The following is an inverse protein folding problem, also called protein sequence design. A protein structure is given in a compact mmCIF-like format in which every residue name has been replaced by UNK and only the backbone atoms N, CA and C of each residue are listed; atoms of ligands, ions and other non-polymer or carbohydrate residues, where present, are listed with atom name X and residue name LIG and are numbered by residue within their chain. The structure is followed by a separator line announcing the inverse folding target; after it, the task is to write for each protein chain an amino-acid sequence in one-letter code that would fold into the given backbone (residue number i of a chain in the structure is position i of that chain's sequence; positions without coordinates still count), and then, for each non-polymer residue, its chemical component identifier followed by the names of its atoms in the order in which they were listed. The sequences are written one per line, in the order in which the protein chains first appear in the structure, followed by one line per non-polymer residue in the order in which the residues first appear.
data_IF_939246382267
#
_entry.id   IF_939246382267
#
_cell.length_a   1.000
_cell.length_b   1.000
_cell.length_c   1.000
_cell.angle_alpha   90.00
_cell.angle_beta   90.00
_cell.angle_gamma   90.00
#
_symmetry.space_group_name_H-M   'P 1'
#
loop_
_entity.id
_entity.type
_entity.pdbx_description
1 polymer ?
#
# COMPACT_ATOMS: atom_id res chain seq x y z
N UNK A 1 68.74 45.26 27.86
CA UNK A 1 67.33 45.30 28.58
C UNK A 1 66.25 44.08 27.57
N UNK A 2 65.26 42.89 27.98
CA UNK A 2 64.70 41.75 27.04
C UNK A 2 63.65 42.62 26.39
N UNK A 3 63.73 42.08 24.93
CA UNK A 3 62.36 42.38 24.10
C UNK A 3 62.20 40.45 23.80
N UNK A 4 61.31 40.54 24.59
CA UNK A 4 60.16 39.08 24.46
C UNK A 4 59.22 39.59 22.82
N UNK A 5 60.08 38.69 21.99
CA UNK A 5 58.34 38.37 20.71
C UNK A 5 57.58 37.16 21.00
N UNK A 6 56.45 37.48 20.97
CA UNK A 6 55.26 36.49 21.04
C UNK A 6 55.53 35.82 20.06
N UNK A 7 55.04 34.43 20.02
CA UNK A 7 54.80 33.54 19.09
C UNK A 7 53.09 34.00 19.38
N UNK A 8 52.90 34.16 17.83
CA UNK A 8 51.50 34.55 17.98
C UNK A 8 50.92 33.16 16.67
N UNK A 9 50.15 31.68 17.48
CA UNK A 9 49.82 30.75 16.67
C UNK A 9 48.31 30.92 16.27
N UNK A 10 47.92 31.23 14.94
CA UNK A 10 47.23 30.96 14.20
C UNK A 10 46.32 29.91 14.37
N UNK A 11 45.71 29.23 15.35
CA UNK A 11 44.87 28.56 15.23
C UNK A 11 43.74 28.47 13.63
N UNK A 12 43.61 27.94 13.12
CA UNK A 12 42.52 28.16 11.96
C UNK A 12 41.62 27.29 12.49
N UNK A 13 40.39 27.66 12.61
CA UNK A 13 39.47 27.33 13.16
C UNK A 13 38.71 26.67 11.40
N UNK A 14 38.92 25.68 11.42
CA UNK A 14 37.81 25.06 9.86
C UNK A 14 36.45 24.95 10.10
N UNK A 15 35.75 26.12 10.28
CA UNK A 15 34.04 26.39 10.45
C UNK A 15 33.92 25.32 9.40
N UNK A 16 33.19 23.51 9.60
CA UNK A 16 32.57 23.23 8.47
C UNK A 16 31.08 24.06 8.84
N UNK A 17 30.69 25.18 7.90
CA UNK A 17 29.40 25.14 7.82
C UNK A 17 28.55 23.43 6.95
N UNK A 18 28.15 22.66 8.00
CA UNK A 18 27.20 21.91 7.55
C UNK A 18 25.82 22.72 7.19
N UNK A 19 25.54 22.70 6.14
CA UNK A 19 24.80 23.15 5.44
C UNK A 19 22.70 22.03 5.43
N UNK A 20 22.63 22.72 7.23
CA UNK A 20 21.37 22.34 7.70
C UNK A 20 20.20 22.50 6.26
N UNK A 21 20.38 21.23 5.82
CA UNK A 21 19.52 21.13 4.49
C UNK A 21 17.91 21.40 4.93
N UNK A 22 17.44 22.62 4.11
CA UNK A 22 16.11 23.54 4.57
C UNK A 22 15.02 22.25 3.88
N UNK A 23 14.61 21.41 4.48
CA UNK A 23 13.50 20.66 4.91
C UNK A 23 12.10 21.19 4.56
N UNK A 24 11.92 21.41 3.39
CA UNK A 24 10.38 21.89 2.90
C UNK A 24 9.42 20.75 3.33
N UNK A 25 8.11 21.85 3.37
CA UNK A 25 6.78 20.69 3.84
C UNK A 25 6.07 21.45 2.66
N UNK A 26 4.75 20.27 2.29
CA UNK A 26 4.02 20.14 1.16
C UNK A 26 2.89 19.21 2.18
N UNK A 27 1.92 20.28 2.09
CA UNK A 27 0.44 20.08 2.80
C UNK A 27 -0.39 19.93 1.44
N UNK A 28 -1.33 18.27 2.08
CA UNK A 28 -2.21 18.19 1.07
C UNK A 28 -3.36 17.84 1.87
N UNK A 29 -4.20 19.02 2.12
CA UNK A 29 -5.12 18.99 3.39
C UNK A 29 -6.73 19.03 2.72
N UNK A 30 -7.49 18.77 3.00
CA UNK A 30 -9.19 18.68 2.42
C UNK A 30 -9.31 19.69 2.72
N UNK A 31 -10.17 20.79 2.19
CA UNK A 31 -9.93 22.23 2.52
C UNK A 31 -11.48 22.65 3.44
N UNK A 32 -11.63 22.28 4.57
CA UNK A 32 -12.96 22.54 5.28
C UNK A 32 -13.69 21.58 4.71
N UNK A 33 -14.27 20.56 4.37
CA UNK A 33 -15.16 19.55 3.83
C UNK A 33 -16.06 19.50 4.83
N UNK A 34 -17.08 19.29 4.03
CA UNK A 34 -18.25 18.40 4.76
C UNK A 34 -19.12 17.26 4.34
N UNK A 35 -18.52 15.89 4.84
CA UNK A 35 -19.29 14.87 4.25
C UNK A 35 -20.74 14.92 5.00
N UNK A 36 -21.90 14.13 3.89
CA UNK A 36 -22.82 14.17 4.02
C UNK A 36 -23.62 12.40 4.41
N UNK A 37 -22.74 11.78 3.79
CA UNK A 37 -23.37 10.59 3.81
C UNK A 37 -22.33 9.77 4.31
N UNK A 38 -22.24 8.30 5.35
CA UNK A 38 -21.33 7.89 5.85
C UNK A 38 -21.21 7.10 4.94
N UNK A 39 -19.51 6.58 5.08
CA UNK A 39 -19.00 6.00 4.35
C UNK A 39 -18.57 6.80 2.82
N UNK A 40 -18.77 8.57 3.22
CA UNK A 40 -18.31 9.17 2.00
C UNK A 40 -16.66 8.69 1.81
N UNK A 41 -15.82 8.95 0.24
CA UNK A 41 -14.96 9.49 -0.15
C UNK A 41 -14.54 10.55 -0.70
N UNK A 42 -14.10 11.43 -0.06
CA UNK A 42 -13.99 12.66 -0.75
C UNK A 42 -12.32 12.72 -1.07
N UNK A 43 -11.90 13.26 -2.65
CA UNK A 43 -11.21 13.85 -3.04
C UNK A 43 -10.61 15.21 -2.85
N UNK A 44 -9.40 15.22 -2.98
CA UNK A 44 -8.94 17.10 -3.43
C UNK A 44 -7.35 16.83 -3.62
N UNK A 45 -7.25 17.57 -4.46
CA UNK A 45 -5.68 17.55 -5.81
C UNK A 45 -4.82 18.64 -5.25
N UNK A 46 -3.42 18.41 -5.43
CA UNK A 46 -2.43 19.50 -5.24
C UNK A 46 -1.65 18.99 -6.68
N UNK A 47 -1.71 20.05 -7.78
CA UNK A 47 -0.53 20.45 -8.99
C UNK A 47 1.11 20.83 -8.26
N UNK A 48 1.80 19.64 -9.08
CA UNK A 48 3.34 20.18 -8.59
C UNK A 48 3.71 20.65 -10.09
N UNK A 49 4.93 21.32 -9.64
CA UNK A 49 5.75 22.21 -10.56
C UNK A 49 6.33 21.47 -11.71
N UNK A 50 6.00 21.56 -12.73
CA UNK A 50 6.18 21.16 -14.18
C UNK A 50 7.78 21.28 -14.62
N UNK A 51 8.45 21.98 -13.91
CA UNK A 51 10.00 22.28 -14.25
C UNK A 51 11.02 21.65 -13.14
N UNK A 52 10.31 21.95 -11.81
CA UNK A 52 11.49 20.98 -10.45
C UNK A 52 10.60 19.98 -10.04
N UNK A 53 11.60 18.71 -9.86
CA UNK A 53 10.98 17.81 -9.27
C UNK A 53 11.10 18.06 -7.43
N UNK A 54 10.59 17.39 -7.08
CA UNK A 54 10.59 17.38 -5.19
C UNK A 54 10.46 15.75 -5.13
N UNK A 55 11.37 15.68 -3.97
CA UNK A 55 11.52 14.41 -3.14
C UNK A 55 10.81 14.11 -1.73
N UNK A 56 9.93 13.29 -1.77
CA UNK A 56 9.06 13.11 -0.45
C UNK A 56 9.88 11.92 0.41
N UNK A 57 10.48 12.41 1.38
CA UNK A 57 11.00 11.84 2.63
C UNK A 57 10.90 11.41 3.70
N UNK A 58 9.21 11.76 3.58
CA UNK A 58 8.55 11.54 5.21
C UNK A 58 7.04 11.84 4.64
N UNK A 59 6.17 11.18 4.84
CA UNK A 59 4.48 11.00 5.63
C UNK A 59 4.17 11.66 6.83
N UNK A 60 3.93 12.79 6.91
CA UNK A 60 2.68 13.29 8.55
C UNK A 60 1.60 13.39 8.69
N UNK A 61 0.62 12.56 8.96
CA UNK A 61 -0.56 12.43 9.24
C UNK A 61 -1.16 13.88 9.80
N UNK A 62 -1.79 14.41 9.60
CA UNK A 62 -1.89 15.84 9.75
C UNK A 62 -3.69 15.71 10.12
N UNK A 63 -4.27 14.15 10.90
CA UNK A 63 -5.64 14.10 10.81
C UNK A 63 -6.07 14.86 11.90
N UNK A 64 -7.06 15.58 11.84
CA UNK A 64 -7.58 16.45 13.18
C UNK A 64 -8.58 15.47 13.56
N UNK A 65 -8.40 14.91 14.59
CA UNK A 65 -9.53 14.25 15.42
C UNK A 65 -10.14 13.09 14.45
N UNK A 66 -10.20 11.72 15.31
CA UNK A 66 -11.04 10.51 14.89
C UNK A 66 -11.67 9.95 13.63
N UNK A 67 -11.86 10.85 12.59
CA UNK A 67 -13.01 11.35 12.12
C UNK A 67 -12.73 10.72 10.76
N UNK A 68 -11.20 10.81 10.55
CA UNK A 68 -11.14 9.93 9.14
C UNK A 68 -10.56 8.79 9.56
N UNK A 69 -11.55 7.07 8.72
CA UNK A 69 -11.36 6.32 9.08
C UNK A 69 -9.86 5.25 8.40
N UNK A 70 -9.32 6.10 7.28
CA UNK A 70 -8.23 6.12 5.94
C UNK A 70 -8.14 7.00 5.44
N UNK A 71 -6.37 7.30 4.80
CA UNK A 71 -6.11 8.48 4.14
C UNK A 71 -5.16 7.88 3.26
N UNK A 72 -6.29 7.85 2.16
CA UNK A 72 -4.54 7.72 0.91
C UNK A 72 -4.22 8.84 0.48
N UNK A 73 -2.85 8.16 -0.23
CA UNK A 73 -2.51 9.59 -1.08
C UNK A 73 -2.09 8.65 -2.67
N UNK A 74 -2.71 9.37 -3.58
CA UNK A 74 -2.61 8.77 -4.94
C UNK A 74 -1.08 10.48 -5.63
N UNK A 75 -0.34 9.45 -6.49
CA UNK A 75 0.28 10.06 -7.75
C UNK A 75 -0.68 9.97 -8.97
N UNK A 76 -1.27 10.82 -9.78
CA UNK A 76 -1.39 10.94 -10.75
C UNK A 76 -1.37 11.75 -12.00
N UNK A 77 -1.53 11.54 -13.14
CA UNK A 77 -1.05 12.56 -14.28
C UNK A 77 -2.50 13.52 -14.28
N UNK A 78 -3.60 13.06 -14.54
CA UNK A 78 -4.53 14.02 -14.22
C UNK A 78 -5.42 13.42 -13.70
N UNK A 79 -6.06 14.63 -12.40
CA UNK A 79 -7.35 14.43 -11.19
C UNK A 79 -8.22 13.65 -11.71
N UNK A 80 -8.83 13.31 -10.93
CA UNK A 80 -10.53 12.76 -11.06
C UNK A 80 -11.01 14.24 -11.21
N UNK A 81 -11.10 14.84 -10.81
CA UNK A 81 -11.41 16.26 -11.21
C UNK A 81 -10.68 16.93 -11.06
N UNK A 82 -10.71 18.34 -11.25
CA UNK A 82 -10.12 19.64 -11.04
C UNK A 82 -10.95 20.56 -10.50
N UNK A 83 -12.12 20.24 -9.77
CA UNK A 83 -12.86 20.91 -8.46
C UNK A 83 -11.90 20.49 -6.86
N UNK A 84 -11.96 21.51 -6.04
CA UNK A 84 -10.78 21.76 -5.10
C UNK A 84 -11.65 20.28 -4.65
N UNK A 85 -13.04 19.83 -4.57
CA UNK A 85 -13.42 18.59 -3.77
C UNK A 85 -14.14 17.80 -5.10
N UNK A 86 -14.04 16.40 -4.78
CA UNK A 86 -14.99 15.72 -5.53
C UNK A 86 -15.26 14.54 -4.52
N UNK A 87 -16.62 13.73 -4.40
CA UNK A 87 -16.50 12.10 -4.20
C UNK A 87 -15.62 11.31 -5.62
N UNK A 88 -14.70 10.44 -4.85
CA UNK A 88 -14.23 9.77 -5.44
C UNK A 88 -14.27 8.09 -5.46
N UNK A 89 -15.81 7.78 -4.52
CA UNK A 89 -16.71 7.02 -4.82
C UNK A 89 -15.83 5.29 -5.13
N UNK A 90 -14.62 5.19 -4.27
CA UNK A 90 -14.44 3.61 -4.47
C UNK A 90 -15.40 3.05 -4.05
N UNK A 91 -15.87 2.74 -2.92
CA UNK A 91 -16.77 1.92 -2.62
C UNK A 91 -18.34 2.28 -2.34
N UNK A 92 -19.12 3.38 -2.99
CA UNK A 92 -20.20 3.90 -3.15
C UNK A 92 -20.68 3.36 -4.52
N UNK A 93 -21.83 2.16 -4.68
CA UNK A 93 -22.48 2.50 -6.02
C UNK A 93 -22.79 3.86 -6.18
N UNK A 94 -23.51 4.18 -7.58
CA UNK A 94 -23.77 5.74 -7.90
C UNK A 94 -25.24 5.47 -7.23
N UNK A 95 -25.71 5.34 -6.06
CA UNK A 95 -27.04 5.50 -5.10
C UNK A 95 -26.99 6.83 -5.02
N UNK A 96 -27.91 7.47 -5.70
CA UNK A 96 -28.94 8.75 -5.08
C UNK A 96 -28.18 10.09 -5.54
N UNK A 97 -28.33 10.08 -6.99
CA UNK A 97 -27.88 11.39 -7.81
C UNK A 97 -28.77 12.63 -7.15
N UNK A 98 -29.45 12.71 -6.16
CA UNK A 98 -30.16 13.79 -5.49
C UNK A 98 -30.05 14.16 -4.11
N UNK A 99 -28.58 13.73 -3.74
CA UNK A 99 -28.73 15.13 -2.44
C UNK A 99 -26.90 14.92 -2.55
N UNK A 100 -26.11 14.80 -3.54
CA UNK A 100 -24.42 14.88 -3.91
C UNK A 100 -23.84 16.95 -3.81
N UNK A 101 -23.08 17.34 -2.44
CA UNK A 101 -22.92 18.64 -2.69
C UNK A 101 -21.81 18.23 -3.53
N UNK A 102 -21.17 17.52 -3.69
CA UNK A 102 -19.78 16.86 -4.77
C UNK A 102 -20.54 16.23 -5.62
N UNK A 103 -19.40 16.54 -7.00
CA UNK A 103 -19.43 15.72 -8.15
C UNK A 103 -18.76 14.45 -7.55
N UNK A 104 -19.30 13.53 -8.49
CA UNK A 104 -18.54 12.22 -8.76
C UNK A 104 -17.26 12.02 -9.48
N UNK A 105 -16.37 11.61 -9.55
CA UNK A 105 -15.09 11.35 -10.50
C UNK A 105 -14.49 10.01 -9.69
N UNK A 106 -13.36 9.18 -10.59
CA UNK A 106 -12.20 8.73 -9.76
C UNK A 106 -11.73 9.23 -9.44
N UNK A 107 -10.51 8.76 -8.29
CA UNK A 107 -9.32 9.35 -7.79
C UNK A 107 -8.47 10.21 -8.76
N UNK A 108 -8.28 9.05 -9.72
CA UNK A 108 -7.50 10.19 -10.89
C UNK A 108 -8.19 9.57 -12.22
N UNK A 109 -7.93 10.74 -13.05
CA UNK A 109 -8.72 10.52 -14.58
C UNK A 109 -7.59 9.92 -15.19
N UNK A 110 -6.13 10.14 -14.89
CA UNK A 110 -5.47 8.91 -15.95
C UNK A 110 -3.96 8.60 -14.52
N UNK A 111 -3.02 7.84 -15.35
CA UNK A 111 -2.11 7.67 -14.52
C UNK A 111 -1.80 7.36 -12.83
N UNK A 112 -2.73 6.67 -12.50
CA UNK A 112 -2.89 6.40 -10.45
C UNK A 112 -1.44 5.46 -10.52
N UNK A 113 -1.13 5.94 -9.34
CA UNK A 113 -0.16 5.05 -8.59
C UNK A 113 -0.39 5.60 -6.57
N UNK A 114 -1.03 4.81 -5.77
CA UNK A 114 -1.04 4.63 -4.25
C UNK A 114 0.21 5.04 -4.01
N UNK A 115 0.75 5.82 -3.53
CA UNK A 115 2.05 6.93 -2.92
C UNK A 115 1.99 6.58 -1.66
N UNK A 116 0.99 6.45 -0.71
CA UNK A 116 1.04 6.21 0.79
C UNK A 116 -0.54 6.47 1.31
N UNK A 117 -0.15 5.32 1.99
CA UNK A 117 -1.73 5.16 3.18
C UNK A 117 -1.41 4.87 4.53
N UNK A 118 -2.56 5.75 5.08
CA UNK A 118 -2.45 6.16 6.59
C UNK A 118 -4.16 5.33 6.66
N UNK A 119 -4.03 4.98 8.27
CA UNK A 119 -5.24 4.31 9.13
C UNK A 119 -4.85 4.39 10.22
N UNK A 120 -5.66 4.70 11.36
CA UNK A 120 -6.44 4.28 12.62
C UNK A 120 -5.18 5.13 13.37
N UNK A 121 -4.91 6.34 13.39
CA UNK A 121 -3.92 6.90 14.03
C UNK A 121 -2.21 6.41 13.93
N UNK A 122 -2.51 5.98 12.85
CA UNK A 122 -0.69 5.32 12.88
C UNK A 122 -0.03 7.01 12.55
N UNK A 123 1.48 6.17 13.51
CA UNK A 123 2.39 7.53 13.40
C UNK A 123 2.84 8.04 12.44
N UNK A 124 4.07 8.71 12.13
CA UNK A 124 4.60 9.28 11.40
C UNK A 124 5.48 8.24 10.74
N UNK A 125 5.07 8.31 9.30
CA UNK A 125 6.16 7.00 8.50
C UNK A 125 7.20 8.39 7.49
N UNK A 126 8.64 7.77 8.46
CA UNK A 126 9.94 8.36 7.83
C UNK A 126 9.89 6.76 6.84
N UNK A 127 10.60 7.38 5.43
CA UNK A 127 11.35 6.57 4.51
C UNK A 127 13.00 6.34 5.28
N UNK A 128 13.36 4.69 4.08
CA UNK A 128 14.49 4.93 4.96
C UNK A 128 15.79 5.89 4.58
N UNK A 129 17.06 6.14 5.04
CA UNK A 129 17.64 6.97 5.01
C UNK A 129 18.01 6.88 3.50
N UNK A 130 18.04 7.81 2.61
CA UNK A 130 18.19 8.41 1.86
C UNK A 130 17.40 7.62 0.36
N UNK A 131 16.14 7.50 0.63
CA UNK A 131 15.39 7.35 -0.14
C UNK A 131 14.18 8.18 -0.13
N UNK A 132 13.50 8.55 -1.41
CA UNK A 132 12.96 9.35 -1.47
C UNK A 132 12.03 9.24 -2.59
N UNK A 133 10.62 9.63 -3.05
CA UNK A 133 9.73 9.52 -3.90
C UNK A 133 10.07 10.64 -4.84
N UNK A 134 9.96 10.54 -5.78
CA UNK A 134 10.47 11.55 -6.55
C UNK A 134 9.25 12.27 -7.57
N UNK A 135 8.71 13.57 -7.69
CA UNK A 135 7.35 13.82 -7.89
C UNK A 135 7.43 15.15 -8.73
N UNK A 136 6.44 15.50 -9.82
CA UNK A 136 6.31 16.63 -10.50
C UNK A 136 7.74 16.72 -11.58
N UNK A 137 8.03 18.02 -12.24
CA UNK A 137 8.95 18.03 -13.40
C UNK A 137 8.65 16.81 -14.53
N UNK A 138 9.91 15.98 -14.82
CA UNK A 138 9.10 15.26 -15.84
C UNK A 138 8.77 13.60 -15.40
N UNK A 139 8.16 13.61 -14.01
CA UNK A 139 7.63 12.11 -13.79
C UNK A 139 6.38 12.16 -13.98
N UNK A 140 5.84 10.93 -14.29
CA UNK A 140 4.46 10.73 -14.52
C UNK A 140 3.16 11.07 -13.16
N UNK A 141 3.64 11.46 -12.36
CA UNK A 141 2.83 12.54 -11.26
C UNK A 141 3.38 13.68 -11.33
N UNK A 142 2.28 14.46 -11.78
CA UNK A 142 1.37 15.61 -11.86
C UNK A 142 0.77 16.20 -11.06
N UNK A 143 -0.20 15.54 -9.91
CA UNK A 143 -0.82 15.81 -8.60
C UNK A 143 -0.46 14.70 -7.94
N UNK A 144 -0.48 15.43 -6.93
CA UNK A 144 -1.09 14.20 -5.21
C UNK A 144 -2.37 15.06 -5.38
N UNK A 145 -3.01 13.32 -5.31
CA UNK A 145 -4.88 12.88 -4.67
C UNK A 145 -5.03 12.74 -4.00
N UNK A 146 -5.49 13.52 -2.56
CA UNK A 146 -5.60 13.07 -1.39
C UNK A 146 -6.79 12.12 -0.92
N UNK A 147 -7.04 10.91 -0.83
CA UNK A 147 -8.72 10.86 -0.58
C UNK A 147 -9.00 10.19 1.08
N UNK A 148 -9.51 10.98 1.33
CA UNK A 148 -10.21 10.69 2.70
C UNK A 148 -11.57 10.16 2.91
N UNK A 149 -11.92 8.76 3.38
CA UNK A 149 -12.72 8.12 3.99
C UNK A 149 -13.44 8.37 5.26
N UNK A 150 -14.46 8.64 5.46
CA UNK A 150 -15.46 9.18 6.40
C UNK A 150 -16.31 8.68 6.88
N UNK A 151 -15.75 7.82 7.89
CA UNK A 151 -17.10 6.56 8.20
C UNK A 151 -17.72 6.76 9.23
N UNK A 152 -17.71 8.50 9.93
CA UNK A 152 -18.60 8.78 10.48
C UNK A 152 -18.96 9.99 10.17
N UNK A 153 -20.43 10.55 10.54
CA UNK A 153 -20.70 12.00 9.90
C UNK A 153 -20.93 12.95 10.67
N UNK A 154 -20.86 12.54 12.23
CA UNK A 154 -21.70 13.20 13.47
C UNK A 154 -21.66 14.72 13.56
N UNK A 155 -20.24 14.88 13.89
CA UNK A 155 -19.50 16.33 13.45
C UNK A 155 -20.23 17.33 12.63
N UNK A 156 -20.49 16.32 11.22
CA UNK A 156 -20.53 16.70 10.23
C UNK A 156 -21.87 17.82 10.06
N UNK A 157 -22.92 16.46 10.89
CA UNK A 157 -24.53 17.04 11.45
C UNK A 157 -24.78 18.34 12.21
N UNK A 158 -23.88 18.58 13.34
CA UNK A 158 -23.70 19.62 13.76
C UNK A 158 -22.60 20.88 13.05
N UNK A 159 -22.24 20.91 11.96
CA UNK A 159 -22.13 22.12 11.32
C UNK A 159 -20.33 22.20 10.87
N UNK A 160 -19.89 20.97 11.81
CA UNK A 160 -18.48 21.65 11.70
C UNK A 160 -17.79 21.05 10.53
N UNK A 161 -16.51 21.52 10.01
CA UNK A 161 -16.06 21.17 9.03
C UNK A 161 -14.39 19.87 8.91
N UNK A 162 -13.82 19.50 8.00
CA UNK A 162 -12.86 18.41 8.49
C UNK A 162 -12.03 19.22 7.35
N UNK A 163 -10.38 19.40 7.69
CA UNK A 163 -9.18 19.66 7.00
C UNK A 163 -7.99 18.02 7.29
N UNK A 164 -8.57 17.13 7.31
CA UNK A 164 -7.55 16.16 7.12
C UNK A 164 -6.65 16.06 5.96
N UNK A 165 -5.60 15.24 6.43
CA UNK A 165 -4.63 14.93 5.37
C UNK A 165 -3.51 14.59 5.59
N UNK A 166 -2.60 15.12 4.88
CA UNK A 166 -0.91 14.93 4.92
C UNK A 166 -0.10 16.17 4.50
N UNK A 167 0.99 16.25 5.56
CA UNK A 167 2.10 16.73 5.76
C UNK A 167 3.15 16.57 5.31
N UNK A 168 3.70 16.66 4.16
CA UNK A 168 4.98 15.89 3.45
C UNK A 168 6.35 16.63 3.64
N UNK A 169 6.91 15.63 4.36
CA UNK A 169 8.13 16.00 4.32
C UNK A 169 9.07 16.32 3.20
N UNK A 170 9.65 17.31 2.72
CA UNK A 170 10.45 17.53 0.84
C UNK A 170 11.71 17.73 1.34
N UNK A 171 12.53 17.45 -0.09
CA UNK A 171 13.34 18.21 -0.51
C UNK A 171 13.72 18.29 -1.29
N UNK A 172 14.50 19.55 -2.27
CA UNK A 172 14.27 19.92 -3.54
C UNK A 172 16.13 19.02 -4.15
N UNK A 173 16.83 18.89 -3.18
CA UNK A 173 18.18 17.98 -3.56
C UNK A 173 18.31 16.73 -3.91
N UNK A 174 18.09 15.92 -4.75
CA UNK A 174 18.14 14.43 -5.21
C UNK A 174 18.60 13.63 -4.06
N UNK A 175 17.68 12.77 -3.67
CA UNK A 175 18.41 11.71 -2.76
C UNK A 175 19.06 10.45 -3.80
N UNK A 176 20.09 9.59 -3.34
CA UNK A 176 20.53 8.46 -3.68
C UNK A 176 19.89 7.55 -4.07
N UNK A 177 18.72 7.32 -3.58
CA UNK A 177 17.86 5.98 -3.76
C UNK A 177 16.06 6.23 -4.24
N UNK A 178 15.50 6.32 -4.96
CA UNK A 178 14.66 6.37 -5.53
C UNK A 178 13.38 5.21 -5.30
N UNK A 179 12.25 5.89 -4.47
CA UNK A 179 11.47 4.81 -4.03
C UNK A 179 10.40 4.84 -5.54
N UNK A 180 9.53 3.80 -5.40
CA UNK A 180 8.79 3.13 -5.86
C UNK A 180 7.72 2.33 -5.62
N UNK A 181 6.69 1.94 -6.34
CA UNK A 181 5.33 0.86 -6.03
C UNK A 181 4.94 0.28 -6.64
N UNK A 182 5.69 -1.07 -6.60
CA UNK A 182 5.13 -2.15 -7.13
C UNK A 182 3.64 -3.03 -6.40
N UNK A 183 2.92 -2.62 -8.09
CA UNK A 183 1.37 -3.59 -7.63
C UNK A 183 1.22 -5.08 -8.03
N UNK A 184 0.37 -5.75 -7.50
CA UNK A 184 0.15 -7.03 -7.89
C UNK A 184 -0.97 -7.11 -6.77
N UNK A 185 -1.92 -7.79 -8.48
CA UNK A 185 -3.40 -8.21 -8.14
C UNK A 185 -3.90 -9.26 -8.92
N UNK A 186 -5.24 -9.70 -8.93
CA UNK A 186 -5.89 -10.70 -9.62
C UNK A 186 -7.39 -10.19 -9.61
N UNK A 187 -7.61 -10.82 -10.91
CA UNK A 187 -9.41 -10.99 -11.55
C UNK A 187 -9.73 -12.32 -10.34
N UNK A 188 -10.72 -12.71 -11.18
CA UNK A 188 -11.64 -13.70 -10.82
C UNK A 188 -12.47 -13.68 -9.94
N UNK A 189 -13.35 -14.65 -9.56
CA UNK A 189 -15.00 -15.10 -8.86
C UNK A 189 -14.55 -15.92 -7.69
N UNK A 190 -14.78 -16.20 -6.87
CA UNK A 190 -15.28 -16.97 -5.71
C UNK A 190 -17.15 -17.39 -5.40
N UNK A 191 -17.27 -18.55 -5.80
CA UNK A 191 -18.31 -19.67 -5.52
C UNK A 191 -19.03 -19.27 -4.03
N UNK A 192 -20.43 -19.30 -4.19
CA UNK A 192 -21.01 -19.26 -2.79
C UNK A 192 -20.48 -20.42 -2.19
N UNK A 193 -20.51 -19.78 -0.54
CA UNK A 193 -20.40 -20.69 0.51
C UNK A 193 -18.77 -21.47 0.38
N UNK A 194 -17.55 -20.89 -0.20
CA UNK A 194 -16.45 -21.76 -0.36
C UNK A 194 -15.56 -20.84 -0.32
N UNK A 195 -14.42 -21.24 -0.07
CA UNK A 195 -12.87 -21.05 0.16
C UNK A 195 -12.20 -20.27 -1.29
N UNK A 196 -11.27 -20.00 -1.65
CA UNK A 196 -11.04 -19.36 -2.37
C UNK A 196 -9.49 -18.95 -2.64
N UNK A 197 -8.39 -19.52 -3.07
CA UNK A 197 -7.39 -18.61 -2.86
C UNK A 197 -6.78 -17.49 -4.52
N UNK A 198 -6.43 -16.63 -4.53
CA UNK A 198 -6.36 -15.83 -5.52
C UNK A 198 -5.37 -15.76 -6.18
N UNK A 199 -4.64 -15.89 -6.92
CA UNK A 199 -2.72 -16.28 -7.00
C UNK A 199 -2.34 -15.77 -7.98
N UNK A 200 -1.51 -14.66 -8.02
CA UNK A 200 -0.74 -13.69 -9.68
C UNK A 200 0.68 -14.28 -9.12
N UNK A 201 1.66 -14.28 -10.52
CA UNK A 201 2.76 -14.47 -10.38
C UNK A 201 3.35 -13.99 -11.26
N UNK A 202 4.31 -12.89 -11.14
CA UNK A 202 5.12 -12.22 -12.45
C UNK A 202 6.55 -11.83 -12.11
N UNK A 203 7.22 -12.82 -13.45
CA UNK A 203 9.35 -12.78 -13.59
C UNK A 203 9.27 -10.87 -13.32
N UNK A 204 10.31 -10.65 -13.15
CA UNK A 204 11.28 -9.82 -13.28
C UNK A 204 11.90 -9.58 -14.38
N UNK A 205 11.59 -8.97 -15.51
CA UNK A 205 12.32 -9.23 -16.91
C UNK A 205 13.50 -8.02 -16.92
N UNK A 206 12.81 -7.24 -16.37
CA UNK A 206 14.05 -5.62 -16.29
C UNK A 206 15.34 -5.88 -15.33
N UNK A 207 16.60 -5.53 -15.95
CA UNK A 207 17.83 -5.84 -15.04
C UNK A 207 17.89 -4.21 -13.85
N UNK A 208 16.82 -4.31 -13.16
CA UNK A 208 16.96 -3.95 -11.79
C UNK A 208 17.27 -4.33 -10.67
N UNK A 209 17.37 -4.47 -9.43
CA UNK A 209 17.80 -4.50 -8.45
C UNK A 209 16.92 -3.32 -7.53
N UNK A 210 15.76 -4.59 -7.29
CA UNK A 210 14.90 -4.04 -5.94
C UNK A 210 15.20 -3.88 -4.75
N UNK A 211 14.65 -3.17 -3.53
CA UNK A 211 15.12 -3.37 -1.82
C UNK A 211 13.52 -2.91 -1.55
N UNK A 212 12.48 -3.82 -1.10
CA UNK A 212 11.12 -4.42 -0.43
C UNK A 212 12.08 -3.20 0.77
N UNK A 213 10.77 -2.21 1.41
CA UNK A 213 10.64 -1.44 2.80
C UNK A 213 9.86 -1.59 3.22
N UNK A 214 8.43 -1.84 2.39
CA UNK A 214 7.02 -1.65 2.94
C UNK A 214 6.25 -2.66 2.25
N UNK A 215 5.08 -3.00 2.80
CA UNK A 215 4.02 -3.58 1.85
C UNK A 215 2.94 -3.14 2.69
N UNK A 216 1.39 -2.91 2.16
CA UNK A 216 0.60 -2.92 1.97
C UNK A 216 -0.59 -4.02 1.25
N UNK A 217 -0.92 -4.62 2.30
CA UNK A 217 -2.47 -5.53 1.98
C UNK A 217 -3.74 -4.69 1.53
N UNK A 218 -4.52 -5.10 0.18
CA UNK A 218 -5.71 -5.09 0.51
C UNK A 218 -6.90 -5.89 0.13
N UNK A 219 -8.16 -6.16 0.66
CA UNK A 219 -8.97 -6.46 -0.12
C UNK A 219 -10.15 -6.19 0.68
N UNK A 220 -11.70 -6.77 -0.18
CA UNK A 220 -12.65 -6.35 0.72
C UNK A 220 -13.06 -7.41 2.20
N UNK A 221 -14.23 -7.42 2.26
CA UNK A 221 -15.43 -8.27 3.24
C UNK A 221 -14.30 -9.29 3.10
N UNK A 222 -14.59 -10.57 1.85
CA UNK A 222 -14.06 -11.94 2.41
C UNK A 222 -12.44 -12.26 2.51
N UNK A 223 -11.90 -11.22 2.26
CA UNK A 223 -10.35 -11.41 2.38
C UNK A 223 -9.73 -11.92 3.96
N UNK A 224 -9.46 -12.85 3.60
CA UNK A 224 -9.21 -13.66 5.46
C UNK A 224 -7.32 -13.12 5.18
N UNK A 225 -6.82 -13.33 4.04
CA UNK A 225 -5.15 -13.15 4.38
C UNK A 225 -4.81 -13.00 2.92
N UNK A 226 -3.63 -11.78 2.66
CA UNK A 226 -2.88 -11.51 1.54
C UNK A 226 -1.18 -12.00 2.03
N UNK A 227 -0.79 -12.66 1.26
CA UNK A 227 0.51 -12.86 1.28
C UNK A 227 1.85 -12.73 -0.44
N UNK A 228 2.76 -12.01 -0.02
CA UNK A 228 3.52 -11.70 -1.13
C UNK A 228 4.97 -12.79 -0.83
N UNK A 229 5.60 -13.22 -1.97
CA UNK A 229 6.78 -14.01 -1.65
C UNK A 229 8.01 -14.02 -3.10
N UNK A 230 8.86 -13.45 -2.73
CA UNK A 230 9.76 -14.02 -4.00
C UNK A 230 10.11 -15.08 -4.26
N UNK A 231 10.13 -15.70 -5.22
CA UNK A 231 10.64 -17.16 -6.07
C UNK A 231 12.09 -16.90 -6.77
N UNK A 232 12.71 -17.41 -6.28
CA UNK A 232 14.31 -17.27 -6.75
C UNK A 232 14.64 -18.95 -6.82
N UNK A 233 15.12 -18.89 -8.12
CA UNK A 233 16.18 -20.42 -8.86
C UNK A 233 15.39 -21.09 -9.41
N UNK A 234 16.14 -21.99 -10.14
CA UNK A 234 15.23 -23.18 -10.93
C UNK A 234 14.70 -23.96 -10.08
N UNK A 235 13.59 -25.12 -11.02
CA UNK A 235 12.26 -25.36 -10.48
C UNK A 235 12.52 -26.12 -8.99
N UNK A 236 13.61 -27.37 -9.06
CA UNK A 236 13.91 -28.16 -7.49
C UNK A 236 14.60 -27.48 -6.46
N UNK A 237 15.26 -26.37 -6.71
CA UNK A 237 15.96 -25.50 -6.06
C UNK A 237 15.49 -23.94 -5.56
N UNK A 238 14.35 -23.83 -6.10
CA UNK A 238 13.70 -22.74 -5.33
C UNK A 238 12.79 -22.66 -4.16
N UNK A 239 13.61 -21.08 -3.94
CA UNK A 239 13.25 -20.76 -2.91
C UNK A 239 12.21 -19.54 -2.88
N UNK A 240 11.27 -19.76 -1.84
CA UNK A 240 10.14 -18.95 -2.13
C UNK A 240 10.38 -18.81 -0.60
N UNK A 241 11.01 -16.56 -0.52
CA UNK A 241 11.23 -15.81 0.50
C UNK A 241 10.10 -15.12 0.80
N UNK A 242 9.28 -14.88 1.83
CA UNK A 242 8.13 -14.54 2.70
C UNK A 242 8.96 -12.63 2.34
N UNK A 243 8.11 -11.95 1.38
CA UNK A 243 7.81 -10.41 1.85
C UNK A 243 7.14 -9.74 2.45
N UNK A 244 6.41 -10.16 2.52
CA UNK A 244 4.84 -9.95 3.92
C UNK A 244 3.74 -10.60 3.57
N UNK A 245 3.01 -10.80 4.76
CA UNK A 245 1.64 -11.38 4.94
C UNK A 245 0.63 -10.62 5.46
N UNK A 246 -0.26 -10.76 5.64
CA UNK A 246 -1.07 -9.85 6.82
C UNK A 246 -2.59 -10.08 6.21
N UNK A 247 -3.63 -10.46 7.15
CA UNK A 247 -5.01 -9.87 7.08
C UNK A 247 -5.41 -8.87 6.44
N UNK A 248 -6.14 -8.57 5.65
CA UNK A 248 -6.61 -7.25 5.49
C UNK A 248 -7.68 -6.90 5.65
N UNK A 249 -8.04 -7.52 7.04
CA UNK A 249 -9.21 -7.01 7.67
C UNK A 249 -8.92 -6.15 8.82
N UNK A 250 -7.16 -6.38 8.86
CA UNK A 250 -6.17 -5.33 10.46
C UNK A 250 -5.85 -4.07 9.48
N UNK A 251 -5.84 -2.69 10.26
CA UNK A 251 -5.49 -1.31 9.36
C UNK A 251 -4.86 -1.62 8.05
N UNK A 252 -5.14 -0.94 6.84
CA UNK A 252 -4.54 -1.57 5.63
C UNK A 252 -3.22 -0.27 4.96
N UNK A 253 -2.80 0.01 6.09
CA UNK A 253 -1.63 1.08 5.79
C UNK A 253 -0.12 0.18 5.53
N UNK A 254 0.44 0.79 5.26
CA UNK A 254 2.07 0.30 4.57
C UNK A 254 2.86 0.03 5.71
N UNK A 255 3.04 -1.36 5.95
CA UNK A 255 3.36 -2.17 7.35
C UNK A 255 5.52 -2.39 6.65
N UNK A 256 6.19 -2.20 7.92
CA UNK A 256 7.56 -2.44 7.58
C UNK A 256 7.68 -3.86 7.13
N UNK A 257 8.86 -4.17 6.08
CA UNK A 257 9.29 -5.62 5.51
C UNK A 257 11.31 -5.41 6.22
N UNK A 258 10.48 -6.30 7.05
CA UNK A 258 12.05 -6.62 8.82
C UNK A 258 12.84 -7.66 7.64
N UNK A 259 12.77 -8.26 6.89
CA UNK A 259 13.87 -9.17 5.56
C UNK A 259 14.74 -8.43 5.18
N UNK A 260 15.79 -8.38 5.17
CA UNK A 260 17.15 -8.10 4.37
C UNK A 260 17.03 -8.84 2.54
N UNK A 261 15.97 -8.41 1.87
CA UNK A 261 15.61 -9.27 0.91
C UNK A 261 15.73 -8.33 -0.48
N UNK A 262 16.47 -8.60 -1.52
CA UNK A 262 16.71 -8.04 -2.66
C UNK A 262 15.75 -8.78 -3.70
N UNK A 263 14.52 -8.16 -5.08
CA UNK A 263 14.21 -8.68 -5.91
C UNK A 263 14.82 -8.47 -7.20
N UNK A 264 15.36 -9.07 -8.39
CA UNK A 264 16.22 -8.66 -9.38
C UNK A 264 15.98 -9.63 -10.80
N UNK A 265 16.14 -9.41 -11.65
CA UNK A 265 15.75 -10.29 -12.99
C UNK A 265 16.07 -11.31 -12.38
N UNK A 266 14.92 -11.96 -13.55
CA UNK A 266 14.86 -13.42 -13.07
C UNK A 266 13.77 -13.99 -11.83
N UNK A 267 14.12 -13.54 -10.79
CA UNK A 267 12.87 -13.61 -9.47
C UNK A 267 11.42 -13.13 -10.07
N UNK A 268 10.45 -14.27 -9.55
CA UNK A 268 9.30 -14.26 -9.45
C UNK A 268 8.62 -13.26 -8.16
N UNK A 269 7.69 -12.67 -8.55
CA UNK A 269 6.94 -11.12 -7.14
C UNK A 269 5.66 -12.26 -7.47
N UNK A 270 5.35 -13.80 -6.49
CA UNK A 270 4.09 -14.10 -6.28
C UNK A 270 3.21 -13.40 -5.45
N UNK A 271 2.20 -14.15 -5.71
CA UNK A 271 0.75 -13.12 -4.33
C UNK A 271 -0.28 -14.37 -4.38
N UNK A 272 -0.60 -14.37 -2.95
CA UNK A 272 -1.78 -15.04 -2.56
C UNK A 272 -2.75 -14.30 -1.38
N UNK A 273 -4.35 -14.79 -2.28
CA UNK A 273 -5.38 -14.30 -1.11
C UNK A 273 -5.99 -15.09 -1.42
N UNK A 274 -6.16 -15.38 0.49
CA UNK A 274 -7.14 -16.28 0.67
C UNK A 274 -8.38 -15.92 1.41
N UNK A 275 -9.25 -16.32 0.53
CA UNK A 275 -10.66 -15.69 0.45
C UNK A 275 -11.90 -16.20 1.14
N UNK A 276 -12.82 -16.02 2.05
CA UNK A 276 -13.86 -17.25 2.26
C UNK A 276 -15.41 -16.39 2.15
N UNK A 277 -15.96 -17.20 0.87
CA UNK A 277 -17.52 -16.46 0.81
C UNK A 277 -18.36 -17.38 1.09
N UNK A 278 -18.96 -16.38 2.47
CA UNK A 278 -19.78 -16.50 2.99
C UNK A 278 -21.27 -16.84 2.64
N UNK A 279 -21.36 -15.74 1.86
CA UNK A 279 -22.85 -15.71 0.98
C UNK A 279 -23.46 -16.20 -0.08
N UNK A 280 -24.29 -16.53 0.05
CA UNK A 280 -25.43 -17.40 -1.26
C UNK A 280 -25.04 -17.06 -3.00
N UNK A 281 -24.30 -16.22 -3.20
CA UNK A 281 -24.15 -16.07 -4.63
C UNK A 281 -22.34 -15.74 -5.22
N UNK A 282 -22.06 -15.73 -6.02
CA UNK A 282 -20.94 -15.92 -6.73
C UNK A 282 -20.44 -14.40 -6.37
N UNK A 283 -19.28 -13.94 -5.98
CA UNK A 283 -18.63 -12.78 -5.63
C UNK A 283 -17.48 -12.81 -7.09
N UNK A 284 -17.62 -11.96 -7.46
CA UNK A 284 -16.48 -10.97 -8.22
C UNK A 284 -15.35 -9.95 -7.74
N UNK A 285 -14.37 -10.03 -8.84
CA UNK A 285 -13.45 -8.42 -8.16
C UNK A 285 -14.09 -7.44 -9.24
N UNK A 286 -14.03 -6.65 -8.30
CA UNK A 286 -14.57 -5.38 -8.88
C UNK A 286 -14.57 -3.79 -7.90
N UNK A 287 -14.53 -3.28 -7.66
CA UNK A 287 -14.12 -2.01 -6.85
C UNK A 287 -15.28 -1.58 -5.77
N UNK A 288 -16.64 -2.22 -5.92
CA UNK A 288 -17.48 -2.02 -4.91
C UNK A 288 -17.33 -2.69 -3.59
N UNK A 289 -17.89 -2.24 -2.57
CA UNK A 289 -17.62 -3.30 -0.95
C UNK A 289 -18.66 -4.44 -1.14
N UNK A 290 -19.07 -4.48 -2.41
CA UNK A 290 -19.88 -5.93 -2.48
C UNK A 290 -19.31 -6.59 -3.67
N UNK A 291 -18.50 -5.99 -4.44
CA UNK A 291 -17.55 -7.15 -4.95
C UNK A 291 -15.88 -7.58 -4.22
N UNK A 292 -14.90 -8.07 -4.75
CA UNK A 292 -14.15 -8.54 -3.53
C UNK A 292 -12.79 -7.87 -4.47
N UNK A 293 -11.38 -7.88 -4.12
CA UNK A 293 -10.45 -7.12 -4.53
C UNK A 293 -9.04 -8.39 -3.94
N UNK A 294 -7.80 -8.20 -4.57
CA UNK A 294 -6.79 -9.26 -3.95
C UNK A 294 -5.76 -8.42 -4.63
N UNK A 295 -4.96 -7.61 -3.93
CA UNK A 295 -4.24 -7.02 -4.09
C UNK A 295 -2.80 -6.44 -2.86
N UNK A 296 -1.70 -6.20 -3.38
CA UNK A 296 -0.57 -6.33 -2.67
C UNK A 296 0.35 -4.96 -3.20
N UNK A 297 0.67 -4.25 -2.65
CA UNK A 297 1.81 -3.05 -2.91
C UNK A 297 2.60 -3.58 -2.14
N UNK A 298 3.58 -3.23 -2.75
CA UNK A 298 5.03 -3.13 -1.93
C UNK A 298 5.72 -2.13 -2.70
N UNK A 299 6.47 -1.18 -1.23
CA UNK A 299 7.18 -0.16 -1.59
C UNK A 299 8.79 -0.70 -1.39
N UNK A 300 9.58 -0.40 -2.59
CA UNK A 300 10.88 -0.47 -2.93
C UNK A 300 11.53 0.80 -3.18
N UNK A 301 12.80 0.68 -2.95
CA UNK A 301 14.14 1.72 -3.12
C UNK A 301 14.60 0.73 -4.27
N UNK A 302 15.58 1.80 -5.21
CA UNK A 302 16.53 1.67 -5.98
C UNK A 302 17.43 2.25 -5.89
N UNK A 303 18.79 2.06 -6.18
CA UNK A 303 20.19 2.94 -6.09
C UNK A 303 20.20 3.83 -7.03
N UNK A 304 19.36 3.85 -8.44
CA UNK A 304 19.62 4.65 -9.32
C UNK A 304 18.60 5.44 -9.49
N UNK A 305 18.28 6.52 -10.13
CA UNK A 305 16.80 7.24 -10.79
C UNK A 305 15.74 6.31 -11.85
N UNK A 306 16.24 5.14 -12.06
CA UNK A 306 15.33 3.77 -13.13
C UNK A 306 14.85 3.12 -11.88
N UNK A 307 13.35 3.46 -11.97
CA UNK A 307 12.10 2.41 -11.50
C UNK A 307 11.62 1.37 -12.25
N UNK A 308 11.18 0.33 -12.29
CA UNK A 308 10.41 -0.68 -13.14
C UNK A 308 9.44 0.18 -14.14
N UNK A 309 10.13 -0.06 -15.61
CA UNK A 309 8.52 0.72 -16.52
C UNK A 309 7.36 -0.12 -15.96
N UNK A 310 7.15 -1.54 -15.87
CA UNK A 310 5.82 -2.50 -15.42
C UNK A 310 6.00 -2.56 -14.19
N UNK A 311 5.27 -1.68 -13.19
CA UNK A 311 5.31 -1.91 -11.82
C UNK A 311 4.30 -2.88 -11.23
N UNK A 312 3.31 -3.30 -12.36
CA UNK A 312 2.35 -4.49 -11.93
C UNK A 312 2.46 -5.56 -12.14
N UNK A 313 1.87 -6.27 -11.80
CA UNK A 313 1.34 -8.07 -11.79
C UNK A 313 0.18 -8.29 -11.81
N UNK A 314 -0.20 -8.66 -12.80
CA UNK A 314 -1.73 -9.19 -12.58
C UNK A 314 -2.15 -10.54 -13.58
N UNK A 315 -2.96 -10.95 -12.83
CA UNK A 315 -3.25 -12.43 -13.17
C UNK A 315 -5.31 -12.51 -13.56
N UNK A 316 -5.40 -13.43 -14.57
CA UNK A 316 -6.96 -13.78 -14.69
C UNK A 316 -7.62 -14.12 -13.38
N UNK A 317 -7.25 -14.71 -12.02
CA UNK A 317 -7.38 -15.22 -11.08
C UNK A 317 -8.42 -16.39 -11.17
N UNK A 318 -9.14 -16.62 -10.40
CA UNK A 318 -10.05 -18.31 -10.14
C UNK A 318 -10.96 -17.78 -10.96
N UNK A 319 -11.66 -18.71 -11.75
CA UNK A 319 -11.13 -20.26 -11.95
C UNK A 319 -10.22 -20.52 -13.01
N UNK A 320 -9.26 -19.72 -13.50
CA UNK A 320 -8.57 -19.52 -15.13
C UNK A 320 -7.32 -19.54 -14.56
N UNK A 321 -6.66 -19.37 -13.41
CA UNK A 321 -5.04 -18.80 -13.15
C UNK A 321 -5.12 -19.31 -11.67
N UNK A 322 -4.06 -20.74 -11.24
CA UNK A 322 -3.34 -20.67 -10.01
C UNK A 322 -1.95 -20.92 -10.19
N UNK A 323 -0.81 -21.13 -9.57
CA UNK A 323 0.41 -20.90 -9.29
C UNK A 323 0.79 -22.62 -9.88
N UNK A 324 -0.03 -23.67 -9.70
CA UNK A 324 -0.10 -24.91 -10.47
C UNK A 324 0.13 -24.72 -12.11
N UNK A 325 -0.36 -23.31 -12.32
CA UNK A 325 -0.50 -23.24 -14.16
C UNK A 325 0.27 -22.81 -14.70
N UNK A 326 1.62 -21.80 -13.48
CA UNK A 326 3.04 -21.50 -14.21
C UNK A 326 3.69 -22.70 -13.87
N UNK A 327 3.86 -23.06 -15.19
CA UNK A 327 5.42 -24.05 -15.16
C UNK A 327 6.23 -23.60 -15.15
N UNK A 328 6.99 -22.62 -14.77
CA UNK A 328 8.48 -22.14 -13.88
C UNK A 328 8.12 -22.00 -12.56
N UNK A 329 7.07 -21.88 -12.06
CA UNK A 329 6.61 -22.42 -9.85
C UNK A 329 7.10 -23.99 -9.60
N UNK A 330 7.65 -23.76 -8.91
CA UNK A 330 7.41 -25.14 -8.02
C UNK A 330 6.12 -24.99 -7.19
N UNK A 331 5.40 -25.29 -7.09
CA UNK A 331 3.89 -25.66 -5.96
C UNK A 331 4.39 -26.07 -4.83
N UNK A 332 5.02 -27.19 -4.84
CA UNK A 332 5.70 -28.11 -3.75
C UNK A 332 6.62 -27.78 -2.59
N UNK A 333 7.34 -26.34 -3.39
CA UNK A 333 8.43 -25.59 -2.52
C UNK A 333 7.43 -24.12 -1.82
N UNK A 334 6.55 -23.55 -2.05
CA UNK A 334 5.42 -22.87 -1.28
C UNK A 334 4.95 -23.28 -0.30
N UNK A 335 5.71 -21.83 1.01
CA UNK A 335 5.79 -22.47 2.50
C UNK A 335 3.94 -22.78 2.72
N UNK A 336 4.25 -23.58 3.78
CA UNK A 336 3.08 -23.76 4.06
C UNK A 336 2.11 -22.85 5.22
N UNK A 337 2.79 -22.02 5.17
CA UNK A 337 2.03 -20.54 6.28
C UNK A 337 1.77 -19.29 4.61
N UNK A 338 1.79 -19.55 3.84
CA UNK A 338 1.06 -18.63 2.58
C UNK A 338 -0.14 -18.08 2.56
N UNK A 339 -0.58 -19.56 2.49
CA UNK A 339 -2.18 -19.10 3.46
C UNK A 339 -2.77 -18.97 4.56
N UNK A 340 -1.98 -18.40 5.43
CA UNK A 340 -2.94 -18.55 6.71
C UNK A 340 -2.35 -17.50 7.46
N UNK A 341 -3.27 -16.44 8.06
CA UNK A 341 -2.88 -15.60 8.79
C UNK A 341 -1.55 -15.42 9.56
N UNK A 342 -0.89 -14.38 9.37
CA UNK A 342 0.40 -14.88 10.83
C UNK A 342 0.03 -14.72 12.23
N UNK A 343 0.88 -15.30 13.17
CA UNK A 343 0.65 -14.90 14.58
C UNK A 343 0.90 -13.58 15.24
N UNK A 344 -0.08 -13.08 15.94
CA UNK A 344 0.10 -10.98 16.00
C UNK A 344 1.64 -11.02 16.62
N UNK A 345 2.09 -10.01 16.67
CA UNK A 345 3.33 -9.71 16.92
C UNK A 345 4.02 -9.69 18.52
N UNK A 346 2.50 -9.72 19.61
CA UNK A 346 2.61 -10.38 20.57
C UNK A 346 1.95 -11.14 20.93
N UNK A 347 1.30 -11.81 20.33
CA UNK A 347 0.14 -12.61 20.47
C UNK A 347 0.50 -14.15 21.12
N UNK A 348 -0.08 -14.69 22.20
CA UNK A 348 0.38 -16.45 22.07
C UNK A 348 -0.04 -16.71 20.98
N UNK A 349 0.55 -18.32 21.16
CA UNK A 349 0.23 -19.19 19.79
C UNK A 349 -1.00 -19.32 19.79
N UNK A 350 -1.54 -19.78 18.87
CA UNK A 350 -2.69 -20.28 18.03
C UNK A 350 -3.48 -21.17 19.04
N UNK A 351 -4.54 -20.12 19.80
CA UNK A 351 -5.35 -21.13 20.40
C UNK A 351 -5.99 -20.55 22.07
N UNK A 352 -5.18 -18.77 21.76
CA UNK A 352 -5.80 -18.12 22.88
C UNK A 352 -6.89 -16.88 22.30
N UNK A 353 -7.85 -16.56 23.09
CA UNK A 353 -8.87 -15.26 22.66
C UNK A 353 -8.40 -14.08 22.93
N UNK A 354 -8.29 -13.30 22.25
CA UNK A 354 -8.37 -11.80 22.32
C UNK A 354 -9.54 -11.15 22.47
N UNK A 355 -10.00 -10.04 22.94
CA UNK A 355 -10.95 -9.73 23.62
C UNK A 355 -10.76 -8.05 23.54
N UNK A 356 -11.71 -7.60 22.28
CA UNK A 356 -11.47 -6.70 21.86
C UNK A 356 -13.12 -6.18 21.49
N UNK A 357 -13.72 -4.93 22.40
CA UNK A 357 -14.97 -4.77 22.02
C UNK A 357 -15.42 -4.31 20.93
N UNK A 358 -16.61 -4.40 20.74
CA UNK A 358 -17.49 -4.27 19.35
C UNK A 358 -16.71 -5.18 18.15
N UNK A 359 -16.51 -6.12 17.92
CA UNK A 359 -16.30 -7.09 17.02
C UNK A 359 -16.48 -8.78 17.04
N UNK A 360 -17.91 -8.81 17.00
CA UNK A 360 -18.13 -10.31 17.30
C UNK A 360 -17.55 -11.24 16.45
N UNK A 361 -16.24 -11.40 16.50
CA UNK A 361 -15.65 -12.69 15.83
C UNK A 361 -16.25 -14.00 16.11
N UNK A 362 -16.78 -14.58 15.64
CA UNK A 362 -17.47 -15.56 15.32
C UNK A 362 -16.60 -16.84 15.43
N UNK A 363 -15.95 -16.89 16.50
CA UNK A 363 -14.91 -18.24 16.63
C UNK A 363 -15.40 -19.83 16.07
N UNK A 364 -14.66 -19.70 14.81
CA UNK A 364 -14.90 -21.22 14.26
C UNK A 364 -13.70 -22.13 14.77
N UNK A 365 -14.92 -22.53 15.70
CA UNK A 365 -14.42 -23.99 16.67
C UNK A 365 -13.91 -25.04 15.35
N UNK A 366 -13.37 -25.09 14.47
CA UNK A 366 -12.77 -25.95 13.49
C UNK A 366 -11.71 -26.42 13.37
N UNK A 367 -10.30 -27.18 13.64
CA UNK A 367 -9.05 -26.32 13.15
C UNK A 367 -8.96 -27.19 11.57
N UNK A 368 -8.46 -25.57 11.19
CA UNK A 368 -8.70 -25.67 9.74
C UNK A 368 -7.52 -26.58 9.25
N UNK A 369 -8.37 -27.41 8.26
CA UNK A 369 -8.27 -28.81 7.90
C UNK A 369 -6.65 -28.93 7.04
N UNK A 370 -5.50 -28.94 7.51
CA UNK A 370 -4.34 -29.21 6.76
C UNK A 370 -4.35 -30.19 5.49
N UNK A 371 -5.33 -30.71 5.65
CA UNK A 371 -5.57 -31.50 4.38
C UNK A 371 -6.33 -30.89 3.11
N UNK A 372 -7.18 -29.92 3.15
CA UNK A 372 -7.81 -29.32 1.74
C UNK A 372 -6.59 -28.21 0.98
N UNK A 373 -5.46 -27.56 1.54
CA UNK A 373 -4.61 -26.98 0.74
C UNK A 373 -3.45 -27.72 -0.12
N UNK A 374 -3.29 -28.99 0.73
CA UNK A 374 -2.44 -29.96 0.09
C UNK A 374 -2.99 -30.34 -0.90
N UNK A 375 -3.84 -31.04 -0.46
CA UNK A 375 -5.02 -31.54 -1.86
C UNK A 375 -5.28 -30.89 -3.34
N UNK A 376 -4.95 -29.91 -3.30
CA UNK A 376 -5.20 -28.68 -4.11
C UNK A 376 -4.13 -28.84 -5.19
N UNK A 377 -3.01 -29.27 -4.49
CA UNK A 377 -1.94 -29.24 -5.30
C UNK A 377 -1.12 -30.43 -5.14
N UNK A 378 -1.83 -31.18 -4.35
CA UNK A 378 -1.01 -33.07 -4.52
C UNK A 378 -2.43 -34.08 -5.24
N UNK A 379 -3.41 -33.29 -5.79
CA UNK A 379 -4.00 -34.09 -6.64
C UNK A 379 -4.23 -33.50 -7.71
N UNK A 380 -3.09 -33.66 -9.03
CA UNK A 380 -2.69 -33.66 -10.20
C UNK A 380 -4.25 -33.61 -10.95
N UNK A 381 -4.56 -32.67 -11.87
CA UNK A 381 -5.88 -33.27 -13.14
C UNK A 381 -5.89 -34.30 -13.16
N UNK A 382 -7.13 -35.03 -13.24
CA UNK A 382 -7.37 -35.80 -13.64
C UNK A 382 -8.61 -36.10 -14.79
#
# INVERSE_FOLDING_TARGET
MMLLSIILVFSSILLSFASEDASNTLAVLMPDVIANHVDDYLCTSVELDHDKPVYITAFNPSATSNDAHHILLYGCTEPGSHKKVWNCGEMSQASDSASNKYETGPTCASGSTIVYAWALDADKTELPKDVAFKIGATTPIKYLVLQVHYAKIDKFKAGQTDHSGLILTTTANPTSKRAGIFIAGTGGQIEPNSEEIFEAACQIEQNIEMHPFAFRVHAHKLGLVNSAYRVRGEKNEQEWTEIGRRSPQLPQMFYPIRSNLTIKKGDYIAIACTMFNSRSHVVRVGPTGDDEMCNFYMMYWVNDDNLLDVPFCQSAGPPYYYFSENQDLNVDKIPSEAFRIPPPPNGPAPGQVMQHDHHTMTEQKKPLQRRQFRNRYTNGIK
#
